data_IF_614236838768
#
_entry.id   IF_614236838768
#
_cell.length_a   1.000
_cell.length_b   1.000
_cell.length_c   1.000
_cell.angle_alpha   90.00
_cell.angle_beta   90.00
_cell.angle_gamma   90.00
#
_symmetry.space_group_name_H-M   'P 1'
#
loop_
_entity.id
_entity.type
_entity.pdbx_description
1 polymer ?
#
# COMPACT_ATOMS: atom_id res chain seq x y z
N UNK A 1 6.60 3.34 1.79
CA UNK A 1 7.38 2.38 2.43
C UNK A 1 8.58 2.78 1.51
N UNK A 2 9.76 2.33 2.33
CA UNK A 2 11.34 3.06 1.09
C UNK A 2 11.86 1.71 1.93
N UNK A 3 13.10 1.38 0.46
CA UNK A 3 14.14 0.78 0.92
C UNK A 3 15.11 1.08 0.26
N UNK A 4 16.55 1.46 1.33
CA UNK A 4 17.44 1.57 1.13
C UNK A 4 18.07 1.45 -0.64
N UNK A 5 18.81 2.21 -1.19
CA UNK A 5 18.81 1.36 -2.62
C UNK A 5 19.88 0.43 -2.62
N UNK A 6 21.51 0.25 -1.74
CA UNK A 6 21.45 -0.80 -1.45
C UNK A 6 21.02 -2.42 -1.53
N UNK A 7 19.46 -2.23 -1.09
CA UNK A 7 18.96 -3.42 -0.72
C UNK A 7 17.78 -3.41 -1.68
N UNK A 8 17.71 -3.02 -2.59
CA UNK A 8 16.56 -3.57 -3.56
C UNK A 8 16.42 -4.45 -4.83
N UNK A 9 15.46 -4.83 -5.22
CA UNK A 9 15.51 -5.76 -5.84
C UNK A 9 15.48 -7.00 -4.79
N UNK A 10 15.46 -7.35 -3.86
CA UNK A 10 15.77 -8.53 -2.94
C UNK A 10 14.45 -9.04 -2.22
N UNK A 11 13.02 -8.43 -2.84
CA UNK A 11 11.75 -8.76 -1.82
C UNK A 11 11.46 -7.88 -0.54
N UNK A 12 12.34 -7.55 -0.05
CA UNK A 12 12.40 -6.74 1.43
C UNK A 12 11.08 -5.51 1.20
N UNK A 13 10.46 -5.20 0.36
CA UNK A 13 9.72 -4.16 0.40
C UNK A 13 8.22 -4.98 0.58
N UNK A 14 8.22 -6.22 -0.08
CA UNK A 14 6.77 -6.98 -0.16
C UNK A 14 7.17 -7.73 1.76
N UNK A 15 8.00 -8.18 2.03
CA UNK A 15 7.86 -8.83 3.66
C UNK A 15 7.56 -7.62 4.43
N UNK A 16 8.62 -5.99 4.09
CA UNK A 16 8.06 -5.36 5.01
C UNK A 16 5.82 -5.18 4.85
N UNK A 17 5.57 -5.05 3.87
CA UNK A 17 4.20 -4.92 3.40
C UNK A 17 3.27 -6.05 4.34
N UNK A 18 4.18 -7.77 3.86
CA UNK A 18 2.90 -8.41 4.42
C UNK A 18 3.24 -8.19 5.61
N UNK A 19 4.19 -8.30 6.77
CA UNK A 19 4.70 -7.95 8.02
C UNK A 19 3.07 -7.05 8.27
N UNK A 20 2.96 -6.13 7.63
CA UNK A 20 2.33 -4.82 8.36
C UNK A 20 0.66 -5.49 8.12
N UNK A 21 0.67 -5.38 7.06
CA UNK A 21 -0.72 -6.18 6.77
C UNK A 21 -1.38 -6.92 8.22
N UNK A 22 -0.51 -8.19 7.83
CA UNK A 22 -0.56 -9.16 9.22
C UNK A 22 -0.76 -9.12 10.57
N UNK A 23 -0.29 -7.57 11.09
CA UNK A 23 -0.72 -6.84 12.57
C UNK A 23 -1.26 -6.20 12.18
N UNK A 24 -1.88 -5.74 10.78
CA UNK A 24 -3.15 -5.44 11.17
C UNK A 24 -4.52 -6.21 10.77
N UNK A 25 -4.26 -7.20 10.19
CA UNK A 25 -5.00 -8.38 10.54
C UNK A 25 -5.33 -9.02 12.29
N UNK A 26 -3.89 -9.12 13.04
CA UNK A 26 -4.11 -9.51 14.47
C UNK A 26 -4.84 -8.54 15.12
N UNK A 27 -4.91 -7.12 14.43
CA UNK A 27 -5.48 -6.64 15.68
C UNK A 27 -7.48 -6.11 14.86
N UNK A 28 -7.74 -6.95 14.24
CA UNK A 28 -8.76 -6.98 13.80
C UNK A 28 -9.04 -5.65 12.98
N UNK A 29 -8.04 -4.83 12.26
CA UNK A 29 -8.37 -4.24 11.32
C UNK A 29 -9.27 -4.46 9.96
N UNK A 30 -10.27 -3.59 9.44
CA UNK A 30 -10.73 -4.28 8.29
C UNK A 30 -10.30 -3.54 7.29
N UNK A 31 -9.68 -2.31 6.80
CA UNK A 31 -9.34 -1.89 6.00
C UNK A 31 -8.08 -1.00 6.23
N UNK A 32 -6.89 -1.57 5.05
CA UNK A 32 -5.63 -0.26 4.80
C UNK A 32 -5.75 0.34 4.27
N UNK A 33 -5.57 1.51 4.86
CA UNK A 33 -5.24 3.09 3.92
C UNK A 33 -3.90 3.49 3.52
N UNK A 34 -3.41 3.69 2.55
CA UNK A 34 -2.20 4.47 1.94
C UNK A 34 -2.06 5.32 1.39
N UNK A 35 -1.31 6.45 0.94
CA UNK A 35 -0.72 7.34 0.17
C UNK A 35 0.22 7.22 -0.32
N UNK A 36 0.63 7.66 -1.52
CA UNK A 36 1.57 7.28 -1.95
C UNK A 36 1.92 8.60 -3.32
N UNK A 37 2.77 9.37 -3.68
CA UNK A 37 3.27 10.25 -4.28
C UNK A 37 2.86 9.46 -5.97
N UNK A 38 2.12 10.56 -6.93
CA UNK A 38 2.09 10.35 -8.41
C UNK A 38 3.37 10.62 -9.38
N UNK A 39 4.50 10.67 -8.91
CA UNK A 39 5.54 10.99 -9.51
C UNK A 39 6.18 9.94 -10.28
N UNK A 40 6.78 9.39 -11.34
CA UNK A 40 7.28 8.39 -11.96
C UNK A 40 8.20 7.07 -10.93
N UNK A 41 8.74 8.09 -10.13
CA UNK A 41 9.59 7.40 -9.26
C UNK A 41 8.90 6.45 -8.01
N UNK A 42 7.75 6.97 -8.23
CA UNK A 42 6.39 6.17 -6.92
C UNK A 42 6.32 4.49 -7.87
N UNK A 43 6.12 4.60 -8.99
CA UNK A 43 5.51 3.49 -10.13
C UNK A 43 5.74 1.77 -9.39
N UNK A 44 7.17 1.70 -8.89
CA UNK A 44 7.44 0.40 -8.24
C UNK A 44 6.59 0.13 -6.89
N UNK A 45 6.17 1.54 -5.94
CA UNK A 45 5.68 1.56 -4.85
C UNK A 45 4.21 1.28 -5.38
N UNK A 46 3.80 1.88 -6.04
CA UNK A 46 2.14 1.78 -6.63
C UNK A 46 2.22 -0.03 -7.23
N UNK A 47 3.12 -0.32 -7.81
CA UNK A 47 2.99 -1.68 -8.40
C UNK A 47 3.49 -2.63 -7.23
N UNK A 48 4.03 -2.67 -6.31
CA UNK A 48 4.09 -3.37 -5.13
C UNK A 48 2.48 -3.44 -4.40
N UNK A 49 1.63 -2.30 -4.17
CA UNK A 49 0.16 -2.41 -3.65
C UNK A 49 -0.45 -2.89 -4.47
N UNK A 50 -0.86 -2.13 -5.78
CA UNK A 50 -1.40 -2.93 -6.33
C UNK A 50 -1.30 -4.67 -6.34
N UNK A 51 0.22 -5.34 -6.13
CA UNK A 51 0.66 -6.77 -6.55
C UNK A 51 -0.34 -7.21 -5.44
N UNK A 52 -0.55 -6.61 -3.93
CA UNK A 52 -0.99 -6.93 -2.84
C UNK A 52 -2.55 -6.93 -2.21
N UNK A 53 -3.45 -6.49 -3.18
CA UNK A 53 -4.45 -6.58 -3.47
C UNK A 53 -4.87 -4.81 -3.54
N UNK A 54 -4.20 -4.13 -3.10
CA UNK A 54 -4.71 -2.55 -2.98
C UNK A 54 -5.19 -2.08 -4.14
N UNK A 55 -6.47 -1.54 -3.82
CA UNK A 55 -7.15 -0.70 -5.06
C UNK A 55 -7.10 0.81 -4.91
N UNK A 56 -6.98 1.63 -5.74
CA UNK A 56 -7.15 2.96 -5.80
C UNK A 56 -8.69 3.72 -4.82
N UNK A 57 -8.26 4.61 -4.65
CA UNK A 57 -10.01 4.96 -3.55
C UNK A 57 -9.63 6.77 -3.58
N UNK A 58 -10.87 6.90 -3.21
CA UNK A 58 -10.35 8.68 -2.87
C UNK A 58 -9.59 9.26 -1.53
N UNK A 59 -9.53 10.42 -1.93
CA UNK A 59 -8.55 10.65 -0.23
C UNK A 59 -9.43 9.86 0.99
N UNK A 60 -8.79 9.75 2.12
CA UNK A 60 -9.49 9.45 3.49
C UNK A 60 -9.19 10.00 4.72
N UNK A 61 -10.30 9.89 5.73
CA UNK A 61 -10.02 10.66 6.84
C UNK A 61 -9.99 12.64 6.69
N UNK A 62 -9.04 13.16 7.36
CA UNK A 62 -8.61 14.18 7.17
C UNK A 62 -8.31 14.47 5.21
N UNK A 63 -7.60 13.80 4.92
CA UNK A 63 -6.74 14.01 4.05
C UNK A 63 -7.77 14.58 2.74
N UNK A 64 -7.29 15.38 1.94
CA UNK A 64 -8.24 16.47 0.66
C UNK A 64 -7.42 15.73 -0.39
N UNK A 65 -8.02 16.30 -1.54
CA UNK A 65 -7.74 15.44 -2.86
C UNK A 65 -6.45 16.00 -3.25
N UNK A 66 -5.49 15.85 -3.37
CA UNK A 66 -4.12 16.34 -3.47
C UNK A 66 -3.75 15.59 -5.18
N UNK A 67 -3.70 17.13 -6.11
CA UNK A 67 -2.90 16.41 -7.35
C UNK A 67 -1.70 15.53 -7.14
N UNK A 68 -1.07 15.62 -6.18
CA UNK A 68 0.30 14.98 -6.00
C UNK A 68 0.17 13.17 -5.39
N UNK A 69 -0.56 13.52 -5.14
CA UNK A 69 -0.78 12.02 -4.26
C UNK A 69 -2.16 11.17 -4.77
N UNK A 70 -1.72 9.78 -4.57
CA UNK A 70 -2.22 8.45 -5.44
C UNK A 70 -3.09 7.85 -3.40
N UNK A 71 -4.41 7.99 -3.35
CA UNK A 71 -4.90 7.24 -2.20
C UNK A 71 -5.04 5.59 -3.01
N UNK A 72 -4.80 4.69 -1.90
CA UNK A 72 -5.12 3.14 -1.91
C UNK A 72 -5.63 2.65 -0.90
N UNK A 73 -6.12 1.51 -1.06
CA UNK A 73 -6.68 0.70 0.16
C UNK A 73 -6.99 -0.59 -0.34
N UNK A 74 -6.80 -1.25 0.84
CA UNK A 74 -6.76 -2.93 0.57
C UNK A 74 -7.96 -3.24 1.99
N UNK A 75 -8.92 -3.97 1.21
CA UNK A 75 -9.78 -4.70 2.59
C UNK A 75 -8.99 -5.90 2.90
N UNK A 76 -8.98 -6.14 4.31
CA UNK A 76 -8.71 -7.02 4.77
C UNK A 76 -9.42 -8.22 4.71
N UNK A 77 -10.82 -8.13 4.96
CA UNK A 77 -12.02 -9.04 5.01
C UNK A 77 -12.55 -9.52 3.91
N UNK A 78 -11.92 -8.94 2.97
CA UNK A 78 -12.54 -9.63 1.44
C UNK A 78 -11.66 -10.62 0.97
N UNK A 79 -12.30 -11.95 0.70
CA UNK A 79 -11.42 -13.09 0.48
C UNK A 79 -10.90 -12.85 -0.88
N UNK A 80 -9.31 -13.59 -1.04
CA UNK A 80 -8.93 -13.26 -2.61
C UNK A 80 -9.89 -13.67 -3.36
N UNK A 81 -9.78 -13.09 -4.19
CA UNK A 81 -10.64 -12.68 -5.40
C UNK A 81 -9.75 -13.86 -6.52
N UNK A 82 -10.35 -15.07 -6.29
CA UNK A 82 -9.29 -16.23 -7.77
C UNK A 82 -9.58 -15.84 -8.68
#
# INVERSE_FOLDING_TARGET
MRIAPAFRGRGLARELLEFVLDKAREGHERTVFLETGVADLFVPARRLYASAGFVRCGPYGEYGPDSLSVFMRLDLDAAPAF
#
